data_IF_891669610483
#
_entry.id   IF_891669610483
#
_cell.length_a   1.000
_cell.length_b   1.000
_cell.length_c   1.000
_cell.angle_alpha   90.00
_cell.angle_beta   90.00
_cell.angle_gamma   90.00
#
_symmetry.space_group_name_H-M   'P 1'
#
loop_
_entity.id
_entity.type
_entity.pdbx_description
1 polymer ?
#
# COMPACT_ATOMS: atom_id res chain seq x y z
N UNK A 1 -13.43 -1.57 -21.68
CA UNK A 1 -13.25 -2.41 -20.51
C UNK A 1 -12.59 -1.05 -20.05
N UNK A 2 -12.79 -0.71 -18.59
CA UNK A 2 -12.37 -0.03 -17.57
C UNK A 2 -10.86 0.06 -18.06
N UNK A 3 -9.93 0.95 -17.52
CA UNK A 3 -8.35 0.58 -17.29
C UNK A 3 -8.50 1.23 -15.77
N UNK A 4 -7.25 -0.31 -15.15
CA UNK A 4 -7.78 -0.21 -13.77
C UNK A 4 -6.99 1.26 -13.68
N UNK A 5 -7.53 2.07 -12.39
CA UNK A 5 -6.88 3.19 -12.18
C UNK A 5 -5.36 3.02 -11.23
N UNK A 6 -5.16 1.74 -10.47
CA UNK A 6 -3.37 1.49 -10.66
C UNK A 6 -2.76 0.44 -11.11
N UNK A 7 -1.91 0.15 -11.54
CA UNK A 7 -0.95 -0.93 -11.50
C UNK A 7 -0.38 -1.65 -10.56
N UNK A 8 -0.23 -0.82 -9.81
CA UNK A 8 0.38 -1.55 -8.76
C UNK A 8 0.06 -1.47 -7.57
N UNK A 9 -0.93 -2.39 -6.22
CA UNK A 9 -1.01 -2.38 -5.46
C UNK A 9 0.03 -2.90 -4.40
N UNK A 10 0.71 -2.69 -3.14
CA UNK A 10 1.82 -2.66 -2.51
C UNK A 10 1.12 -2.85 -0.79
N UNK A 11 1.15 -4.02 -0.51
CA UNK A 11 1.02 -4.37 1.08
C UNK A 11 2.10 -4.58 1.42
N UNK A 12 1.97 -3.49 2.75
CA UNK A 12 2.58 -4.50 4.69
C UNK A 12 2.41 -5.97 4.42
N UNK A 13 3.67 -6.15 5.29
CA UNK A 13 2.97 -7.71 5.88
C UNK A 13 4.16 -8.12 6.79
N UNK A 14 4.19 -8.07 7.85
CA UNK A 14 5.14 -7.98 8.74
C UNK A 14 4.83 -9.95 9.01
N UNK A 15 5.58 -10.70 8.03
CA UNK A 15 6.49 -12.03 9.06
C UNK A 15 5.02 -13.16 8.82
N UNK A 16 4.14 -13.80 8.71
CA UNK A 16 4.06 -15.08 7.68
C UNK A 16 2.06 -15.26 7.56
N UNK A 17 1.96 -15.29 6.66
CA UNK A 17 0.08 -15.65 6.63
C UNK A 17 0.49 -16.11 4.60
N UNK A 18 0.46 -17.60 4.46
CA UNK A 18 -0.08 -18.32 3.83
C UNK A 18 -1.60 -18.04 3.41
N UNK A 19 -1.77 -17.94 2.28
CA UNK A 19 -3.44 -17.51 2.32
C UNK A 19 -3.70 -18.93 1.08
N UNK A 20 -4.31 -19.85 1.55
CA UNK A 20 -4.97 -20.80 0.73
C UNK A 20 -6.14 -20.82 0.75
N UNK A 21 -6.73 -19.99 -0.83
CA UNK A 21 -7.68 -19.55 -1.03
C UNK A 21 -7.17 -17.74 -1.77
N UNK A 22 -6.13 -17.80 -2.12
CA UNK A 22 -5.97 -16.75 -3.19
C UNK A 22 -6.22 -17.26 -4.74
N UNK A 23 -6.98 -16.40 -6.00
CA UNK A 23 -6.49 -17.10 -7.12
C UNK A 23 -5.37 -17.75 -7.47
N UNK A 24 -5.09 -19.05 -8.01
CA UNK A 24 -3.67 -19.44 -7.70
C UNK A 24 -2.31 -19.27 -8.69
N UNK A 25 -3.41 -17.95 -9.50
CA UNK A 25 -2.91 -17.45 -10.98
C UNK A 25 -2.19 -16.28 -10.59
N UNK A 26 -2.38 -15.33 -9.41
CA UNK A 26 -1.75 -14.11 -9.40
C UNK A 26 -0.50 -13.88 -7.95
N UNK A 27 0.81 -14.28 -8.58
CA UNK A 27 1.77 -14.22 -7.91
C UNK A 27 1.86 -12.57 -7.49
N UNK A 28 2.77 -13.03 -6.17
CA UNK A 28 3.53 -11.70 -5.72
C UNK A 28 4.67 -11.59 -6.74
N UNK A 29 4.27 -9.95 -7.07
CA UNK A 29 5.34 -9.60 -8.48
C UNK A 29 6.72 -9.28 -7.51
N UNK A 30 6.94 -8.92 -6.52
CA UNK A 30 8.21 -7.79 -6.34
C UNK A 30 8.65 -7.80 -4.95
N UNK A 31 9.18 -7.75 -3.89
CA UNK A 31 9.28 -7.90 -2.71
C UNK A 31 10.30 -6.77 -2.52
N UNK A 32 10.17 -5.70 -1.51
CA UNK A 32 10.80 -4.50 -1.21
C UNK A 32 11.14 -4.36 0.57
N UNK A 33 12.46 -4.68 0.70
CA UNK A 33 12.67 -5.22 2.33
C UNK A 33 13.81 -3.93 2.35
N UNK A 34 13.65 -2.97 3.76
CA UNK A 34 14.62 -2.07 4.15
C UNK A 34 16.04 -2.74 3.90
N UNK A 35 16.30 -4.30 4.46
CA UNK A 35 17.36 -4.55 4.62
C UNK A 35 18.05 -5.00 3.58
N UNK A 36 17.94 -4.50 2.48
CA UNK A 36 17.78 -4.56 0.84
C UNK A 36 18.11 -3.33 0.14
N UNK A 37 17.65 -2.47 0.84
CA UNK A 37 17.83 -1.17 0.51
C UNK A 37 18.48 -0.39 1.30
N UNK A 38 18.25 -0.65 2.32
CA UNK A 38 19.13 0.06 3.20
C UNK A 38 18.36 1.44 4.21
N UNK A 39 17.15 1.62 3.67
CA UNK A 39 16.62 2.62 3.90
C UNK A 39 15.45 2.38 4.99
N UNK A 40 14.68 2.87 5.44
CA UNK A 40 12.94 2.13 5.99
C UNK A 40 11.84 3.04 5.32
N UNK A 41 10.93 1.85 5.77
CA UNK A 41 9.58 2.84 4.82
C UNK A 41 9.44 4.56 5.03
N UNK A 42 9.91 5.07 6.43
CA UNK A 42 9.72 6.40 6.26
C UNK A 42 10.18 7.94 6.15
N UNK A 43 11.42 6.88 5.32
CA UNK A 43 11.82 7.72 4.38
C UNK A 43 11.48 8.48 3.25
N UNK A 44 11.78 8.80 2.29
CA UNK A 44 10.99 9.21 1.09
C UNK A 44 12.48 8.32 -0.14
N UNK A 45 13.26 8.33 0.47
CA UNK A 45 13.82 7.45 -0.11
C UNK A 45 13.88 5.83 -0.69
N UNK A 46 13.28 5.29 0.08
CA UNK A 46 13.24 4.31 0.58
C UNK A 46 11.61 3.64 -0.80
N UNK A 47 10.63 4.98 -0.88
CA UNK A 47 9.24 5.10 -1.92
C UNK A 47 10.20 5.60 -3.29
N UNK A 48 11.13 6.58 -2.91
CA UNK A 48 11.66 6.56 -4.78
C UNK A 48 12.66 5.22 -5.08
N UNK A 49 13.30 4.57 -4.22
CA UNK A 49 13.51 3.24 -4.79
C UNK A 49 12.95 2.45 -5.26
N UNK A 50 11.80 2.48 -4.57
CA UNK A 50 10.57 1.49 -5.08
C UNK A 50 9.85 1.62 -6.25
N UNK A 51 8.96 3.10 -6.33
CA UNK A 51 8.93 3.74 -7.89
C UNK A 51 9.87 3.57 -8.79
N UNK A 52 11.21 4.06 -8.71
CA UNK A 52 12.11 3.69 -9.92
C UNK A 52 12.35 1.90 -9.94
N UNK A 53 11.79 1.14 -8.71
CA UNK A 53 12.37 -0.09 -9.37
C UNK A 53 11.01 -0.57 -10.61
N UNK A 54 9.50 -0.17 -10.02
CA UNK A 54 8.38 -0.58 -10.55
C UNK A 54 8.05 -0.20 -12.10
N UNK A 55 9.35 0.87 -12.09
CA UNK A 55 9.40 2.19 -13.33
C UNK A 55 7.91 2.45 -13.90
N UNK A 56 7.38 3.17 -12.91
CA UNK A 56 5.81 3.52 -12.67
C UNK A 56 5.99 5.07 -12.19
N UNK A 57 4.49 6.34 -12.42
CA UNK A 57 4.34 7.02 -11.57
C UNK A 57 4.05 6.59 -10.03
N UNK A 58 3.54 7.37 -9.01
CA UNK A 58 3.53 7.64 -7.88
C UNK A 58 1.96 7.11 -8.13
N UNK A 59 1.14 7.83 -9.07
CA UNK A 59 -0.23 7.53 -9.31
C UNK A 59 -0.53 6.47 -9.55
N UNK A 60 -0.01 5.73 -10.30
CA UNK A 60 0.11 4.11 -10.85
C UNK A 60 0.01 3.11 -9.29
N UNK A 61 -0.14 3.51 -8.26
CA UNK A 61 0.47 3.09 -6.62
C UNK A 61 -0.37 3.38 -6.13
N UNK A 62 -1.37 2.15 -5.34
CA UNK A 62 -1.86 2.18 -4.13
C UNK A 62 -0.91 1.25 -2.54
N UNK A 63 -0.78 2.00 -1.91
CA UNK A 63 -0.52 1.06 -0.73
C UNK A 63 -1.71 0.80 0.55
N UNK A 64 -1.31 0.04 0.81
CA UNK A 64 -2.21 -0.64 2.06
C UNK A 64 -1.24 -0.81 3.32
N UNK A 65 -1.37 -0.84 4.46
CA UNK A 65 -0.75 -1.48 5.72
C UNK A 65 -1.57 -1.34 6.67
N UNK A 66 -0.90 -1.62 7.95
CA UNK A 66 -1.71 -1.09 9.22
C UNK A 66 -0.85 -0.50 9.95
N UNK A 67 0.30 -0.05 9.66
CA UNK A 67 1.64 1.21 10.34
C UNK A 67 1.12 3.00 9.66
N UNK A 68 0.69 3.31 10.91
CA UNK A 68 -0.09 4.48 9.97
C UNK A 68 1.12 5.69 9.44
N UNK A 69 2.40 5.77 9.79
CA UNK A 69 3.46 6.23 9.42
C UNK A 69 3.95 5.88 8.60
N UNK A 70 4.83 4.70 8.27
CA UNK A 70 5.35 4.44 7.12
C UNK A 70 4.67 3.76 6.47
N UNK A 71 3.21 3.16 5.98
CA UNK A 71 2.20 2.92 5.34
C UNK A 71 1.48 3.78 4.68
N UNK A 72 1.08 4.86 5.25
CA UNK A 72 0.40 6.15 4.44
C UNK A 72 1.15 7.10 4.97
N UNK A 73 1.34 7.67 5.77
CA UNK A 73 1.80 9.19 5.82
C UNK A 73 3.04 9.10 4.88
N UNK A 74 4.58 8.55 5.47
CA UNK A 74 5.69 8.65 4.26
C UNK A 74 5.26 8.35 2.82
N UNK A 75 4.31 7.12 2.43
CA UNK A 75 4.15 6.95 0.77
C UNK A 75 3.22 8.02 0.39
N UNK A 76 2.15 8.62 1.23
CA UNK A 76 1.46 9.88 0.60
C UNK A 76 2.30 11.16 0.25
N UNK A 77 3.52 11.59 1.36
CA UNK A 77 4.20 12.38 0.94
C UNK A 77 5.06 12.63 -0.61
N UNK A 78 5.08 11.28 -1.42
CA UNK A 78 5.60 11.13 -2.43
C UNK A 78 4.76 11.04 -3.48
N UNK A 79 3.34 11.30 -3.13
CA UNK A 79 2.01 10.87 -4.06
C UNK A 79 1.82 9.52 -4.38
N UNK A 80 1.79 8.27 -3.36
CA UNK A 80 1.18 7.53 -3.67
C UNK A 80 -0.25 7.28 -2.94
N UNK A 81 -0.80 6.70 -3.24
CA UNK A 81 -2.57 6.80 -2.86
C UNK A 81 -2.30 5.73 -1.66
N UNK A 82 -2.42 5.97 -0.78
CA UNK A 82 -2.33 4.96 0.83
C UNK A 82 -3.55 4.86 0.97
N UNK A 83 -4.22 3.61 1.88
CA UNK A 83 -5.19 3.54 3.04
C UNK A 83 -5.06 2.93 3.71
N UNK A 84 -5.26 3.28 5.17
CA UNK A 84 -5.29 2.60 6.71
C UNK A 84 -5.66 1.40 6.37
N UNK A 85 -5.24 0.49 6.62
CA UNK A 85 -6.01 -1.03 7.25
C UNK A 85 -5.85 -0.80 9.18
N UNK A 86 -6.95 -0.50 9.62
CA UNK A 86 -7.05 -0.24 11.20
C UNK A 86 -8.06 -1.20 11.48
N UNK A 87 -7.33 -2.42 11.52
CA UNK A 87 -8.64 -3.59 12.08
C UNK A 87 -8.89 -3.57 13.53
N UNK A 88 -7.96 -3.12 14.30
CA UNK A 88 -8.30 -2.90 15.89
C UNK A 88 -9.15 -1.69 16.02
N UNK A 89 -9.86 -1.09 15.21
CA UNK A 89 -10.12 0.31 15.31
C UNK A 89 -9.69 1.04 16.66
N UNK A 90 -8.09 1.42 16.30
CA UNK A 90 -7.05 2.08 16.94
C UNK A 90 -7.86 3.51 16.84
N UNK A 91 -8.30 4.25 17.64
CA UNK A 91 -8.58 5.45 17.46
C UNK A 91 -6.85 6.61 17.42
N UNK A 92 -7.15 6.48 16.62
CA UNK A 92 -5.67 7.70 16.07
C UNK A 92 -6.66 8.88 15.92
N UNK A 93 -5.71 10.08 15.83
CA UNK A 93 -6.59 11.36 15.52
C UNK A 93 -6.06 11.07 14.14
N UNK A 94 -7.18 10.93 13.32
CA UNK A 94 -7.19 11.23 11.79
C UNK A 94 -6.70 11.83 11.16
N UNK A 95 -5.48 12.05 10.97
CA UNK A 95 -4.78 13.26 10.37
C UNK A 95 -5.55 13.66 8.83
N UNK A 96 -6.73 14.10 8.42
CA UNK A 96 -7.70 14.76 7.60
C UNK A 96 -8.15 13.80 6.88
N UNK A 97 -9.06 12.47 6.96
CA UNK A 97 -9.64 11.98 6.06
C UNK A 97 -9.22 11.22 5.28
N UNK A 98 -8.03 10.04 6.03
CA UNK A 98 -7.58 9.32 5.39
C UNK A 98 -8.39 8.31 4.77
N UNK A 99 -8.35 7.60 3.58
CA UNK A 99 -8.68 6.22 3.02
C UNK A 99 -8.63 5.42 4.11
N UNK A 100 -9.62 4.78 5.16
CA UNK A 100 -9.56 4.30 6.22
C UNK A 100 -10.45 2.55 6.24
N UNK A 101 -9.74 1.20 6.13
CA UNK A 101 -10.80 0.39 6.39
C UNK A 101 -10.41 -0.60 7.08
N UNK A 102 -11.36 -1.26 7.68
CA UNK A 102 -11.47 -2.54 9.08
C UNK A 102 -11.07 -3.94 8.43
N UNK A 103 -11.64 -4.22 6.98
CA UNK A 103 -11.55 -5.31 5.86
C UNK A 103 -11.11 -5.31 5.31
N UNK A 104 -10.03 -6.18 4.40
CA UNK A 104 -9.48 -6.25 3.29
C UNK A 104 -10.39 -6.21 2.11
N UNK A 105 -11.57 -6.55 2.52
CA UNK A 105 -12.80 -6.47 1.58
C UNK A 105 -13.29 -4.95 0.91
N UNK A 106 -13.00 -4.14 2.10
CA UNK A 106 -13.50 -2.78 1.87
C UNK A 106 -12.36 -1.99 1.15
N UNK A 107 -11.23 -3.05 0.71
CA UNK A 107 -10.71 -1.93 -0.64
C UNK A 107 -11.03 -1.85 -2.09
N UNK A 108 -11.81 -3.15 -2.24
CA UNK A 108 -12.26 -2.93 -3.50
C UNK A 108 -12.86 -1.84 -4.37
N UNK A 109 -14.02 -1.58 -3.54
CA UNK A 109 -14.40 0.09 -3.75
C UNK A 109 -13.53 1.03 -4.15
N UNK A 110 -12.82 0.85 -3.44
CA UNK A 110 -11.63 2.04 -3.18
C UNK A 110 -10.46 1.91 -4.66
N UNK A 111 -10.07 0.99 -4.76
CA UNK A 111 -9.61 0.96 -5.84
C UNK A 111 -9.99 1.21 -7.57
N UNK A 112 -11.54 0.80 -7.19
CA UNK A 112 -12.53 0.43 -8.51
C UNK A 112 -12.99 2.66 -8.53
N UNK A 113 -12.63 3.24 -7.48
CA UNK A 113 -13.18 4.50 -7.87
C UNK A 113 -12.75 5.60 -8.81
N UNK A 114 -12.96 6.35 -9.62
CA UNK A 114 -12.14 7.20 -10.44
C UNK A 114 -12.27 8.39 -8.70
N UNK A 115 -11.71 9.24 -8.65
CA UNK A 115 -11.38 10.26 -8.41
C UNK A 115 -11.14 11.55 -9.17
#
# INVERSE_FOLDING_TARGET
MAQPRFQWILFDWGGTLMLEDGPEDVPISEIFCFMEIGERKESAQFWNTVISTLQASPRDLAMVGDSLEPDVIAPRRVGVFSVWFNQDNRQLVDPQGLPTIHRLRDLVPLLASEV
#
